data_IF_687964355476
#
_entry.id   IF_687964355476
#
_cell.length_a   1.000
_cell.length_b   1.000
_cell.length_c   1.000
_cell.angle_alpha   90.00
_cell.angle_beta   90.00
_cell.angle_gamma   90.00
#
_symmetry.space_group_name_H-M   'P 1'
#
loop_
_entity.id
_entity.type
_entity.pdbx_description
1 polymer ?
#
# COMPACT_ATOMS: atom_id res chain seq x y z
N UNK A 1 -8.35 15.56 13.68
CA UNK A 1 -7.76 16.82 13.00
C UNK A 1 -6.48 16.10 12.88
N UNK A 2 -5.62 15.99 14.00
CA UNK A 2 -4.13 15.66 14.27
C UNK A 2 -3.58 14.30 13.43
N UNK A 3 -4.93 13.47 13.95
CA UNK A 3 -4.69 11.79 13.48
C UNK A 3 -4.51 11.66 12.21
N UNK A 4 -5.61 12.67 11.19
CA UNK A 4 -5.49 13.16 9.91
C UNK A 4 -4.42 13.15 8.99
N UNK A 5 -3.51 14.72 9.84
CA UNK A 5 -2.49 14.84 9.54
C UNK A 5 -1.42 14.41 9.90
N UNK A 6 -0.99 12.87 10.80
CA UNK A 6 -0.36 11.97 10.81
C UNK A 6 -0.52 10.53 9.82
N UNK A 7 -1.99 9.98 9.51
CA UNK A 7 -1.85 9.68 8.12
C UNK A 7 -1.29 10.04 7.44
N UNK A 8 -1.62 11.50 6.84
CA UNK A 8 -1.40 12.27 5.49
C UNK A 8 0.42 11.96 5.67
N UNK A 9 1.32 12.53 6.97
CA UNK A 9 2.16 12.60 6.94
C UNK A 9 3.10 11.00 6.67
N UNK A 10 2.72 9.95 7.35
CA UNK A 10 3.35 8.91 7.27
C UNK A 10 3.20 8.51 5.69
N UNK A 11 1.89 8.48 5.37
CA UNK A 11 1.56 8.15 4.13
C UNK A 11 1.99 8.82 2.64
N UNK A 12 2.64 9.94 3.00
CA UNK A 12 3.41 10.59 2.04
C UNK A 12 5.20 10.41 2.35
N UNK A 13 5.57 10.32 3.60
CA UNK A 13 6.68 9.79 3.85
C UNK A 13 7.37 8.39 3.24
N UNK A 14 6.16 7.66 3.47
CA UNK A 14 6.40 6.34 2.62
C UNK A 14 6.82 6.19 1.35
N UNK A 15 5.92 7.21 0.36
CA UNK A 15 5.48 7.03 -0.76
C UNK A 15 7.03 7.65 -1.02
N UNK A 16 7.26 8.73 -0.63
CA UNK A 16 8.89 9.76 -0.63
C UNK A 16 10.03 8.67 -0.53
N UNK A 17 9.58 7.82 0.24
CA UNK A 17 11.18 7.05 0.48
C UNK A 17 10.81 5.93 -0.19
N UNK A 18 10.18 5.25 -0.91
CA UNK A 18 9.77 4.48 -2.34
C UNK A 18 10.61 5.04 -3.27
N UNK A 19 10.44 6.03 -3.83
CA UNK A 19 10.19 6.98 -4.87
C UNK A 19 12.03 7.08 -4.69
N UNK A 20 12.53 8.22 -3.53
CA UNK A 20 13.92 8.24 -3.05
C UNK A 20 14.74 7.50 -3.27
N UNK A 21 14.41 6.15 -2.60
CA UNK A 21 15.53 5.15 -2.75
C UNK A 21 16.00 4.40 -4.01
N UNK A 22 13.96 4.40 -4.87
CA UNK A 22 14.45 3.88 -6.27
C UNK A 22 15.48 4.84 -6.93
N UNK A 23 15.29 5.95 -6.91
CA UNK A 23 15.90 7.00 -7.70
C UNK A 23 16.92 7.13 -7.51
N UNK A 24 17.48 7.31 -6.10
CA UNK A 24 19.04 7.15 -5.49
C UNK A 24 19.59 5.38 -5.71
N UNK A 25 19.17 4.53 -6.57
CA UNK A 25 19.81 3.26 -6.69
C UNK A 25 20.12 1.92 -5.78
N UNK A 26 19.43 2.22 -4.56
CA UNK A 26 18.57 1.35 -3.48
C UNK A 26 17.32 0.57 -3.90
N UNK A 27 17.56 -0.12 -4.82
CA UNK A 27 16.09 -1.07 -5.20
C UNK A 27 15.69 -1.34 -3.99
N UNK A 28 16.34 -2.26 -3.47
CA UNK A 28 15.96 -3.51 -2.43
C UNK A 28 15.29 -2.29 -1.50
N UNK A 29 15.89 -1.35 -0.98
CA UNK A 29 14.95 -0.01 0.06
C UNK A 29 13.96 0.08 -0.39
N UNK A 30 13.47 0.78 -1.42
CA UNK A 30 12.40 0.88 -2.26
C UNK A 30 11.00 -0.04 -2.39
N UNK A 31 11.82 -1.07 -2.32
CA UNK A 31 10.75 -2.51 -2.47
C UNK A 31 10.58 -2.63 -0.57
N UNK A 32 11.19 -2.47 0.28
CA UNK A 32 11.08 -3.09 0.93
C UNK A 32 9.71 -2.04 1.88
N UNK A 33 10.38 -0.58 1.66
CA UNK A 33 9.57 0.26 1.93
C UNK A 33 7.61 0.35 0.80
N UNK A 34 8.06 -0.54 0.08
CA UNK A 34 6.20 -0.44 -0.65
C UNK A 34 5.81 -1.99 -0.04
N UNK A 35 6.50 -2.39 0.90
CA UNK A 35 5.76 -3.72 1.50
C UNK A 35 5.06 -3.03 2.41
N UNK A 36 5.49 -2.03 3.08
CA UNK A 36 4.99 -1.40 4.17
C UNK A 36 3.39 -1.20 4.25
N UNK A 37 2.15 -1.87 4.73
CA UNK A 37 1.11 -1.19 4.54
C UNK A 37 0.54 -0.07 5.04
N UNK A 38 0.80 0.81 4.80
CA UNK A 38 0.46 2.46 4.90
C UNK A 38 -1.15 2.64 4.92
N UNK A 39 -1.56 2.15 4.22
CA UNK A 39 -2.92 2.61 4.00
C UNK A 39 -4.21 1.40 5.19
N UNK A 40 -3.73 0.46 5.32
CA UNK A 40 -4.37 -0.70 6.11
C UNK A 40 -4.07 -0.52 7.69
N UNK A 41 -2.35 0.02 7.68
CA UNK A 41 -2.79 0.21 9.27
C UNK A 41 -2.97 1.41 9.73
N UNK A 42 -2.90 2.81 8.82
CA UNK A 42 -3.41 3.81 9.55
C UNK A 42 -4.89 3.91 9.77
N UNK A 43 -5.88 3.17 9.05
CA UNK A 43 -7.18 2.39 8.65
C UNK A 43 -7.19 1.64 10.11
N UNK A 44 -6.53 0.94 10.55
CA UNK A 44 -7.11 0.07 11.73
C UNK A 44 -6.54 0.74 12.85
N UNK A 45 -5.75 1.86 13.34
CA UNK A 45 -6.07 2.74 14.33
C UNK A 45 -7.15 3.33 14.51
N UNK A 46 -7.63 3.88 13.23
CA UNK A 46 -8.83 4.56 13.53
C UNK A 46 -10.34 3.38 13.76
N UNK A 47 -10.32 2.23 12.90
CA UNK A 47 -11.21 1.99 13.16
C UNK A 47 -11.29 0.90 14.01
N UNK A 48 -9.99 0.26 14.96
CA UNK A 48 -9.59 0.31 16.26
C UNK A 48 -10.54 1.22 17.48
N UNK A 49 -9.55 2.57 17.58
CA UNK A 49 -10.72 3.73 18.03
C UNK A 49 -12.17 3.96 18.09
N UNK A 50 -12.83 4.12 16.91
CA UNK A 50 -14.28 4.02 16.70
C UNK A 50 -15.03 2.73 17.12
N UNK A 51 -14.54 1.30 16.53
CA UNK A 51 -15.40 0.42 16.90
C UNK A 51 -14.75 -0.93 17.86
N UNK A 52 -13.64 -0.89 17.78
CA UNK A 52 -12.87 -1.70 18.70
C UNK A 52 -11.65 -3.05 17.95
N UNK A 53 -11.24 -3.91 18.19
CA UNK A 53 -10.44 -4.79 17.74
C UNK A 53 -11.03 -5.63 17.02
N UNK A 54 -12.45 -6.12 17.65
CA UNK A 54 -13.07 -7.32 16.94
C UNK A 54 -13.37 -6.83 15.34
N UNK A 55 -13.66 -5.00 15.26
CA UNK A 55 -13.51 -4.59 13.64
C UNK A 55 -12.78 -5.07 13.01
N UNK A 56 -11.55 -4.55 13.77
CA UNK A 56 -10.23 -4.70 13.14
C UNK A 56 -10.03 -5.87 12.48
N UNK A 57 -10.64 -6.94 13.39
CA UNK A 57 -10.01 -8.09 12.73
C UNK A 57 -10.82 -8.68 12.30
N UNK A 58 -12.35 -8.38 11.72
CA UNK A 58 -13.38 -8.52 10.83
C UNK A 58 -12.98 -7.90 9.65
N UNK A 59 -11.95 -6.70 9.46
CA UNK A 59 -11.67 -6.12 7.85
C UNK A 59 -10.26 -6.47 7.56
N UNK A 60 -9.52 -6.85 8.33
CA UNK A 60 -8.50 -7.42 8.20
C UNK A 60 -8.50 -9.18 7.26
N UNK A 61 -9.60 -9.95 7.51
CA UNK A 61 -10.30 -10.67 6.96
C UNK A 61 -10.63 -10.71 5.76
N UNK A 62 -11.48 -9.85 5.79
CA UNK A 62 -11.74 -8.91 4.51
C UNK A 62 -11.10 -8.88 3.68
N UNK A 63 -10.05 -8.03 3.62
CA UNK A 63 -8.59 -7.37 3.10
C UNK A 63 -7.59 -8.61 2.65
N UNK A 64 -7.50 -9.27 3.46
CA UNK A 64 -6.43 -10.30 3.40
C UNK A 64 -7.21 -11.51 2.60
N UNK A 65 -8.59 -11.68 2.27
CA UNK A 65 -9.43 -12.52 1.01
C UNK A 65 -9.07 -11.28 -0.01
N UNK A 66 -9.38 -10.40 0.14
CA UNK A 66 -9.65 -9.37 -1.24
C UNK A 66 -8.24 -8.71 -2.11
N UNK A 67 -6.95 -9.14 -1.18
CA UNK A 67 -6.05 -9.22 -1.48
C UNK A 67 -5.45 -10.27 -2.46
N UNK A 68 -5.48 -11.61 -2.53
CA UNK A 68 -5.84 -13.05 -2.74
C UNK A 68 -6.14 -12.48 -4.17
N UNK A 69 -7.21 -12.02 -4.21
CA UNK A 69 -8.24 -11.94 -5.67
C UNK A 69 -8.05 -10.85 -6.06
N UNK A 70 -7.83 -9.61 -5.93
CA UNK A 70 -7.62 -8.34 -6.41
C UNK A 70 -6.23 -8.19 -6.59
N UNK A 71 -5.60 -7.50 -5.39
CA UNK A 71 -3.98 -7.42 -5.51
C UNK A 71 -3.31 -8.06 -6.44
N UNK A 72 -2.78 -9.55 -6.66
CA UNK A 72 -2.27 -10.19 -6.72
C UNK A 72 -2.19 -10.31 -8.03
N UNK A 73 -3.49 -10.10 -8.98
CA UNK A 73 -3.88 -10.35 -10.11
C UNK A 73 -3.51 -9.15 -10.75
N UNK A 74 -3.77 -7.73 -10.18
CA UNK A 74 -3.29 -6.74 -10.69
C UNK A 74 -2.08 -6.59 -10.64
N UNK A 75 -1.06 -7.11 -9.63
CA UNK A 75 0.55 -6.88 -9.48
C UNK A 75 1.26 -7.72 -10.68
N UNK A 76 0.31 -8.95 -10.91
CA UNK A 76 0.83 -9.75 -12.22
C UNK A 76 0.93 -8.93 -13.42
N UNK A 77 -0.70 -8.16 -13.51
CA UNK A 77 -0.86 -7.32 -14.51
C UNK A 77 0.44 -6.79 -14.65
N UNK A 78 0.89 -5.60 -13.87
CA UNK A 78 2.25 -4.68 -13.79
C UNK A 78 3.31 -5.47 -13.98
N UNK A 79 3.81 -6.43 -13.42
CA UNK A 79 4.74 -6.79 -13.33
C UNK A 79 4.59 -7.45 -15.18
N UNK A 80 4.12 -8.07 -15.85
CA UNK A 80 3.92 -8.80 -17.35
C UNK A 80 4.08 -7.50 -18.16
N UNK A 81 2.52 -6.51 -18.06
CA UNK A 81 2.76 -5.58 -18.97
C UNK A 81 3.79 -4.01 -18.85
N UNK A 82 3.84 -3.98 -17.93
CA UNK A 82 5.05 -2.78 -17.65
C UNK A 82 6.60 -2.51 -18.58
N UNK A 83 6.90 -3.86 -18.71
CA UNK A 83 7.99 -3.70 -19.47
C UNK A 83 7.43 -3.99 -21.18
N UNK A 84 6.35 -4.37 -21.46
CA UNK A 84 5.98 -4.29 -22.61
C UNK A 84 4.95 -3.31 -23.41
N UNK A 85 4.40 -2.38 -22.27
CA UNK A 85 3.60 -1.04 -22.96
C UNK A 85 4.17 0.24 -22.22
N UNK A 86 4.77 0.04 -21.20
CA UNK A 86 5.04 1.40 -20.41
C UNK A 86 4.54 1.14 -19.33
N UNK A 87 5.68 1.45 -18.16
CA UNK A 87 4.45 2.01 -16.39
C UNK A 87 2.87 2.33 -16.80
N UNK A 88 2.92 4.08 -17.05
CA UNK A 88 1.68 4.15 -16.99
C UNK A 88 0.41 3.33 -17.76
N UNK A 89 0.28 2.87 -18.89
CA UNK A 89 -0.64 2.16 -19.37
C UNK A 89 -1.01 0.91 -18.51
N UNK A 90 0.02 -0.11 -17.89
CA UNK A 90 0.14 -1.12 -17.33
C UNK A 90 -0.55 -0.86 -15.88
N UNK A 91 -0.72 0.27 -15.21
CA UNK A 91 -1.30 0.45 -14.29
C UNK A 91 -2.53 0.97 -14.19
N UNK A 92 -3.86 0.98 -15.21
CA UNK A 92 -4.99 1.13 -15.36
C UNK A 92 -5.51 0.10 -16.20
N UNK A 93 -4.62 -0.93 -16.70
CA UNK A 93 -5.02 -2.48 -16.78
C UNK A 93 -6.17 -3.64 -15.60
#
# INVERSE_FOLDING_TARGET
MAEYIFAFLIGGTITVAITYFEASGWPTLSRLAALFPVFTWLSYLFIGKLAGPESVSKHALFVLLGTIVAWLPYMLVIYYFSPKIGSMPSIFL
#
